data_IF_334603229096
#
_entry.id   IF_334603229096
#
_cell.length_a   1.000
_cell.length_b   1.000
_cell.length_c   1.000
_cell.angle_alpha   90.00
_cell.angle_beta   90.00
_cell.angle_gamma   90.00
#
_symmetry.space_group_name_H-M   'P 1'
#
loop_
_entity.id
_entity.type
_entity.pdbx_description
1 polymer ?
#
# COMPACT_ATOMS: atom_id res chain seq x y z
N UNK A 1 -20.39 -17.45 7.67
CA UNK A 1 -20.20 -18.78 7.17
C UNK A 1 -18.75 -18.85 6.90
N UNK A 2 -17.42 -19.40 7.50
CA UNK A 2 -16.59 -19.28 6.50
C UNK A 2 -16.07 -20.19 5.86
N UNK A 3 -16.12 -19.88 4.48
CA UNK A 3 -16.00 -20.76 3.30
C UNK A 3 -15.21 -22.10 3.72
N UNK A 4 -14.96 -23.42 3.98
CA UNK A 4 -14.39 -24.58 4.18
C UNK A 4 -13.35 -25.09 3.25
N UNK A 5 -14.08 -25.04 1.63
CA UNK A 5 -13.61 -25.04 0.57
C UNK A 5 -12.62 -24.28 -0.01
N UNK A 6 -12.63 -22.87 0.45
CA UNK A 6 -11.35 -21.94 0.41
C UNK A 6 -10.49 -22.01 1.18
N UNK A 7 -10.51 -22.51 2.49
CA UNK A 7 -9.22 -23.21 3.65
C UNK A 7 -8.49 -24.25 3.16
N UNK A 8 -9.36 -25.25 2.72
CA UNK A 8 -8.56 -26.62 1.89
C UNK A 8 -7.96 -26.73 1.07
N UNK A 9 -8.24 -25.45 -0.18
CA UNK A 9 -7.58 -25.52 -0.96
C UNK A 9 -6.33 -24.47 -1.30
N UNK A 10 -5.35 -25.00 -2.16
CA UNK A 10 -3.92 -24.57 -1.96
C UNK A 10 -3.96 -23.22 -3.48
N UNK A 11 -5.22 -23.55 -4.41
CA UNK A 11 -5.42 -22.41 -5.30
C UNK A 11 -6.55 -22.61 -5.33
N UNK A 12 -7.25 -21.01 -5.70
CA UNK A 12 -8.53 -20.57 -5.73
C UNK A 12 -8.72 -20.19 -7.15
N UNK A 13 -9.36 -20.38 -8.27
CA UNK A 13 -9.49 -19.61 -9.32
C UNK A 13 -10.95 -19.24 -9.33
N UNK A 14 -10.90 -17.71 -9.40
CA UNK A 14 -12.40 -17.25 -9.73
C UNK A 14 -12.68 -16.40 -10.78
N UNK A 15 -13.41 -17.15 -11.66
CA UNK A 15 -13.54 -16.71 -13.06
C UNK A 15 -14.80 -15.67 -13.22
N UNK A 16 -14.39 -14.59 -13.51
CA UNK A 16 -15.32 -13.69 -13.97
C UNK A 16 -15.86 -13.38 -15.06
N UNK A 17 -16.90 -12.89 -15.84
CA UNK A 17 -16.81 -12.15 -17.14
C UNK A 17 -16.45 -11.11 -17.25
N UNK A 18 -16.05 -10.71 -18.36
CA UNK A 18 -15.39 -9.53 -18.57
C UNK A 18 -16.07 -8.19 -18.75
N UNK A 19 -17.21 -8.32 -19.14
CA UNK A 19 -17.90 -7.53 -19.73
C UNK A 19 -18.59 -6.68 -18.10
N UNK A 20 -19.05 -7.49 -17.04
CA UNK A 20 -19.11 -7.68 -16.11
C UNK A 20 -18.22 -7.07 -14.93
N UNK A 21 -17.42 -7.44 -15.36
CA UNK A 21 -16.02 -6.93 -14.37
C UNK A 21 -15.67 -5.59 -14.91
N UNK A 22 -15.65 -5.29 -16.07
CA UNK A 22 -15.38 -3.92 -16.53
C UNK A 22 -16.50 -2.70 -16.02
N UNK A 23 -17.62 -3.20 -16.12
CA UNK A 23 -18.64 -2.38 -15.45
C UNK A 23 -18.69 -2.19 -14.04
N UNK A 24 -18.68 -3.15 -12.99
CA UNK A 24 -18.40 -2.84 -12.22
C UNK A 24 -17.08 -2.04 -11.54
N UNK A 25 -16.02 -2.24 -12.30
CA UNK A 25 -15.13 -1.27 -12.19
C UNK A 25 -14.98 -0.12 -12.51
N UNK A 26 -15.83 0.26 -13.51
CA UNK A 26 -15.49 1.97 -14.43
C UNK A 26 -16.61 2.71 -13.81
N UNK A 27 -18.14 2.09 -13.94
CA UNK A 27 -19.30 3.02 -13.42
C UNK A 27 -20.23 2.18 -11.98
N UNK A 28 -19.40 2.63 -11.06
CA UNK A 28 -20.35 1.91 -10.16
C UNK A 28 -21.87 2.05 -10.81
N UNK A 29 -22.62 0.53 -10.77
CA UNK A 29 -23.99 0.19 -11.29
C UNK A 29 -24.73 1.17 -10.14
N UNK A 30 -25.85 2.39 -10.51
CA UNK A 30 -26.77 2.31 -9.64
C UNK A 30 -27.95 1.33 -9.04
N UNK A 31 -27.25 0.93 -7.62
CA UNK A 31 -28.06 0.22 -7.31
C UNK A 31 -29.33 -0.78 -7.68
N UNK A 32 -28.49 -1.97 -8.46
CA UNK A 32 -29.81 -3.43 -8.63
C UNK A 32 -29.40 -3.77 -7.94
N UNK A 33 -30.61 -3.99 -6.89
CA UNK A 33 -30.58 -4.58 -5.60
C UNK A 33 -30.36 -6.39 -5.98
N UNK A 34 -29.66 -6.73 -5.04
CA UNK A 34 -28.68 -8.32 -5.14
C UNK A 34 -29.85 -8.89 -5.97
N UNK A 35 -30.82 -9.41 -6.11
CA UNK A 35 -31.81 -10.48 -6.13
C UNK A 35 -32.58 -10.29 -7.29
N UNK A 36 -31.91 -9.33 -8.52
CA UNK A 36 -32.65 -9.04 -10.01
C UNK A 36 -31.03 -9.64 -10.92
N UNK A 37 -31.36 -11.03 -11.33
CA UNK A 37 -30.56 -11.70 -11.68
C UNK A 37 -31.10 -11.20 -13.61
N UNK A 38 -30.31 -10.39 -13.93
CA UNK A 38 -30.23 -9.61 -15.55
C UNK A 38 -29.40 -10.80 -15.92
N UNK A 39 -30.08 -11.67 -17.06
CA UNK A 39 -29.25 -12.87 -17.82
C UNK A 39 -29.09 -11.78 -19.21
N UNK A 40 -27.61 -11.09 -19.25
CA UNK A 40 -27.18 -10.46 -20.94
C UNK A 40 -27.18 -11.60 -21.47
N UNK A 41 -27.19 -11.22 -23.12
CA UNK A 41 -26.49 -12.53 -23.84
C UNK A 41 -25.07 -12.54 -23.85
N UNK A 42 -24.11 -11.75 -22.92
CA UNK A 42 -22.72 -12.11 -22.86
C UNK A 42 -22.24 -12.43 -21.84
N UNK A 43 -23.00 -13.15 -20.56
CA UNK A 43 -22.41 -13.36 -19.60
C UNK A 43 -21.72 -14.62 -19.86
N UNK A 44 -22.33 -15.27 -20.67
CA UNK A 44 -21.06 -16.91 -20.98
C UNK A 44 -20.29 -16.49 -22.33
N UNK A 45 -19.86 -15.38 -22.62
CA UNK A 45 -19.26 -15.40 -23.65
C UNK A 45 -18.15 -15.82 -23.89
N UNK A 46 -17.85 -16.90 -24.51
CA UNK A 46 -16.35 -17.44 -24.36
C UNK A 46 -15.20 -16.51 -24.99
N UNK A 47 -15.64 -15.44 -25.63
CA UNK A 47 -14.50 -14.70 -26.24
C UNK A 47 -13.54 -13.80 -25.46
N UNK A 48 -13.80 -13.88 -24.22
CA UNK A 48 -12.79 -13.17 -23.45
C UNK A 48 -13.61 -13.59 -21.37
N UNK A 49 -12.66 -13.57 -20.80
CA UNK A 49 -13.45 -13.80 -19.32
C UNK A 49 -12.27 -13.49 -18.50
N UNK A 50 -12.06 -12.73 -16.90
CA UNK A 50 -11.24 -12.60 -16.08
C UNK A 50 -11.29 -13.39 -14.84
N UNK A 51 -9.83 -13.70 -14.79
CA UNK A 51 -9.69 -15.03 -13.59
C UNK A 51 -8.98 -13.79 -12.49
N UNK A 52 -9.52 -14.30 -11.20
CA UNK A 52 -8.23 -13.89 -10.15
C UNK A 52 -8.12 -15.30 -9.58
N UNK A 53 -6.35 -15.39 -9.49
CA UNK A 53 -6.12 -16.46 -9.14
C UNK A 53 -5.38 -16.29 -7.48
N UNK A 54 -5.98 -17.05 -6.29
CA UNK A 54 -4.89 -17.26 -5.19
C UNK A 54 -4.44 -18.64 -5.24
N UNK A 55 -2.93 -18.35 -4.78
CA UNK A 55 -2.03 -19.54 -4.62
C UNK A 55 -1.73 -19.48 -3.36
N UNK A 56 -1.76 -20.25 -2.77
CA UNK A 56 -1.17 -20.98 -1.12
C UNK A 56 0.21 -21.67 -1.44
N UNK A 57 1.22 -21.16 -0.99
CA UNK A 57 2.70 -21.62 -1.40
C UNK A 57 2.24 -22.53 0.15
N UNK A 58 3.60 -23.56 -0.46
CA UNK A 58 4.47 -24.53 0.94
C UNK A 58 4.79 -23.64 1.83
N UNK A 59 5.01 -22.80 1.71
CA UNK A 59 5.98 -21.61 2.89
C UNK A 59 4.76 -20.75 3.87
N UNK A 60 3.53 -21.01 3.18
CA UNK A 60 2.26 -19.41 3.84
C UNK A 60 2.16 -18.59 3.48
N UNK A 61 3.00 -18.15 2.55
CA UNK A 61 2.78 -16.99 1.84
C UNK A 61 1.33 -17.10 0.44
N UNK A 62 1.20 -16.41 0.33
CA UNK A 62 -0.27 -16.27 -0.40
C UNK A 62 0.24 -15.24 -1.88
N UNK A 63 0.01 -16.22 -2.80
CA UNK A 63 0.28 -15.05 -4.58
C UNK A 63 -1.47 -15.19 -4.85
N UNK A 64 -1.43 -14.13 -5.53
CA UNK A 64 -2.67 -12.64 -5.80
C UNK A 64 -2.34 -12.75 -7.18
N UNK A 65 -3.08 -12.95 -8.25
CA UNK A 65 -2.65 -12.51 -9.65
C UNK A 65 -4.03 -12.75 -10.35
N UNK A 66 -4.30 -11.67 -11.58
CA UNK A 66 -5.61 -11.45 -12.08
C UNK A 66 -5.02 -11.48 -13.67
N UNK A 67 -5.78 -12.22 -14.12
CA UNK A 67 -5.35 -12.89 -15.75
C UNK A 67 -6.64 -12.89 -16.45
N UNK A 68 -6.64 -11.92 -17.51
CA UNK A 68 -7.39 -11.80 -18.68
C UNK A 68 -6.98 -13.24 -19.90
N UNK A 69 -8.00 -13.74 -20.54
CA UNK A 69 -7.72 -14.43 -21.37
C UNK A 69 -8.75 -14.00 -21.94
N UNK A 70 -8.33 -14.03 -24.00
CA UNK A 70 -8.97 -13.87 -25.13
C UNK A 70 -8.73 -14.96 -26.32
N UNK A 71 -10.05 -15.53 -26.89
CA UNK A 71 -9.71 -16.27 -27.66
C UNK A 71 -9.57 -15.53 -28.88
N UNK A 72 -8.63 -15.77 -30.05
CA UNK A 72 -8.34 -15.47 -30.91
C UNK A 72 -8.86 -16.12 -32.22
N UNK A 73 -9.09 -17.52 -32.28
CA UNK A 73 -9.33 -18.42 -32.82
C UNK A 73 -10.10 -19.60 -32.38
N UNK A 74 -11.33 -19.61 -32.24
CA UNK A 74 -12.33 -20.36 -31.81
C UNK A 74 -11.98 -22.09 -32.02
N UNK A 75 -11.75 -22.05 -33.24
CA UNK A 75 -11.59 -23.47 -34.19
C UNK A 75 -10.35 -24.10 -34.02
N UNK A 76 -9.41 -23.12 -33.68
CA UNK A 76 -7.94 -23.66 -33.48
C UNK A 76 -7.68 -24.05 -31.69
N UNK A 77 -8.56 -23.24 -30.96
CA UNK A 77 -8.12 -23.07 -29.40
C UNK A 77 -6.77 -22.17 -29.24
N UNK A 78 -6.68 -21.77 -29.52
CA UNK A 78 -5.70 -20.07 -29.73
C UNK A 78 -6.14 -19.21 -29.12
N UNK A 79 -5.80 -18.73 -27.69
CA UNK A 79 -6.02 -18.17 -26.72
C UNK A 79 -5.04 -17.12 -26.51
N UNK A 80 -5.09 -15.70 -26.17
CA UNK A 80 -4.12 -15.10 -25.20
C UNK A 80 -4.37 -15.42 -24.15
N UNK A 81 -3.75 -14.96 -22.95
CA UNK A 81 -3.57 -14.97 -21.60
C UNK A 81 -2.85 -13.82 -21.47
N UNK A 82 -3.30 -12.61 -20.97
CA UNK A 82 -2.55 -12.14 -20.24
C UNK A 82 -2.48 -11.35 -19.11
N UNK A 83 -1.83 -11.15 -17.65
CA UNK A 83 -2.12 -10.63 -17.08
C UNK A 83 -2.33 -9.11 -16.98
N UNK A 84 -3.56 -8.90 -16.41
CA UNK A 84 -4.04 -7.94 -16.13
C UNK A 84 -3.30 -7.12 -14.57
N UNK A 85 -2.85 -6.75 -15.03
CA UNK A 85 -1.38 -6.09 -14.35
C UNK A 85 -2.68 -4.70 -13.77
N UNK A 86 -2.99 -4.63 -12.58
CA UNK A 86 -3.90 -4.07 -11.80
C UNK A 86 -3.09 -2.95 -12.55
N UNK A 87 -3.60 -1.63 -13.32
CA UNK A 87 -3.15 -0.61 -13.50
C UNK A 87 -3.61 -0.13 -11.96
N UNK A 88 -2.32 -0.24 -10.88
CA UNK A 88 -1.85 0.99 -10.50
C UNK A 88 -1.88 2.03 -11.79
N UNK A 89 -2.97 3.22 -11.66
CA UNK A 89 -2.60 4.25 -11.86
C UNK A 89 -1.36 4.76 -12.27
N UNK A 90 -0.88 4.92 -13.31
CA UNK A 90 0.27 4.76 -13.72
C UNK A 90 0.39 6.92 -13.79
N UNK A 91 0.72 6.89 -12.50
CA UNK A 91 0.59 8.65 -12.65
C UNK A 91 1.84 8.81 -14.42
N UNK A 92 0.99 8.94 -15.27
CA UNK A 92 1.67 9.42 -16.56
C UNK A 92 2.64 10.59 -15.92
N UNK A 93 3.76 10.09 -16.81
CA UNK A 93 5.02 10.70 -16.89
C UNK A 93 4.71 12.42 -17.31
N UNK A 94 4.42 13.28 -16.60
CA UNK A 94 4.63 14.72 -16.29
C UNK A 94 5.37 14.84 -15.32
N UNK A 95 6.78 15.06 -16.08
CA UNK A 95 7.63 15.77 -15.68
C UNK A 95 7.30 17.16 -15.07
N UNK A 96 6.29 17.34 -13.75
CA UNK A 96 6.62 18.09 -12.58
C UNK A 96 6.68 17.63 -11.68
N UNK A 97 7.65 18.28 -11.00
CA UNK A 97 7.93 18.14 -9.29
C UNK A 97 6.54 18.36 -8.74
N UNK A 98 5.98 17.20 -8.58
CA UNK A 98 4.87 17.59 -7.54
C UNK A 98 5.08 16.48 -6.28
N UNK A 99 5.17 17.55 -5.43
CA UNK A 99 5.46 17.51 -3.94
C UNK A 99 4.22 15.93 -3.54
N UNK A 100 5.23 14.91 -2.95
CA UNK A 100 5.02 14.23 -2.53
C UNK A 100 3.62 13.75 -1.71
N UNK A 101 3.05 14.95 -0.84
CA UNK A 101 2.05 15.38 -0.23
C UNK A 101 1.15 15.42 -0.89
N UNK A 102 0.62 15.76 -2.44
CA UNK A 102 -0.33 15.82 -3.37
C UNK A 102 -1.00 14.55 -3.85
N UNK A 103 -0.29 13.58 -4.28
CA UNK A 103 -0.25 12.29 -4.60
C UNK A 103 -1.52 11.91 -3.66
N UNK A 104 -2.56 11.17 -5.10
CA UNK A 104 -3.84 10.37 -4.13
C UNK A 104 -3.44 8.99 -4.04
N UNK A 105 -3.32 9.08 -2.54
CA UNK A 105 -2.92 8.02 -1.44
C UNK A 105 -4.25 8.06 -1.04
N UNK A 106 -4.41 6.89 -0.09
CA UNK A 106 -5.34 5.99 0.29
C UNK A 106 -5.02 6.87 2.29
N UNK A 107 -4.31 7.22 2.18
CA UNK A 107 -3.60 8.10 3.33
C UNK A 107 -3.13 10.02 3.06
N UNK A 108 -3.57 10.34 4.27
CA UNK A 108 -3.43 11.93 4.31
C UNK A 108 -1.53 11.59 4.33
N UNK A 109 -0.68 13.01 3.91
CA UNK A 109 0.78 12.93 3.88
C UNK A 109 0.62 14.09 4.61
N UNK A 110 0.20 15.18 4.53
CA UNK A 110 -0.27 16.38 4.48
C UNK A 110 -1.14 16.42 5.82
N UNK A 111 -0.28 17.48 7.15
CA UNK A 111 -1.74 17.91 8.25
C UNK A 111 -2.67 18.64 7.03
N UNK A 112 -3.73 18.73 7.55
CA UNK A 112 -4.48 19.87 7.83
C UNK A 112 -4.51 20.99 8.48
N UNK A 113 -5.09 22.46 8.44
CA UNK A 113 -4.57 23.59 9.05
C UNK A 113 -5.44 23.05 10.39
N UNK A 114 -6.51 22.62 10.71
CA UNK A 114 -6.66 22.30 11.94
C UNK A 114 -5.63 21.14 12.56
N UNK A 115 -5.18 20.07 11.98
CA UNK A 115 -4.00 19.27 12.50
C UNK A 115 -2.99 20.15 12.45
N UNK A 116 -3.03 20.68 12.14
CA UNK A 116 -1.66 21.62 12.32
C UNK A 116 -1.50 22.85 13.36
N UNK A 117 -2.73 23.02 13.82
CA UNK A 117 -2.94 24.10 14.78
C UNK A 117 -3.10 23.39 16.30
N UNK A 118 -3.71 21.75 16.12
CA UNK A 118 -3.93 20.71 17.27
C UNK A 118 -2.52 20.61 17.62
N UNK A 119 -1.57 20.13 16.44
CA UNK A 119 0.02 19.44 16.91
C UNK A 119 0.80 20.86 17.40
N UNK A 120 0.45 22.27 17.27
CA UNK A 120 1.13 22.99 18.26
C UNK A 120 0.33 23.37 19.34
N UNK A 121 -0.82 22.99 19.62
CA UNK A 121 -1.28 22.94 21.15
C UNK A 121 -0.88 21.83 21.63
N UNK A 122 -0.31 20.72 21.26
CA UNK A 122 -0.30 19.61 21.89
C UNK A 122 1.53 19.56 22.32
N UNK A 123 1.47 20.16 24.17
CA UNK A 123 2.91 20.29 24.92
C UNK A 123 2.96 18.85 25.41
N UNK A 124 4.11 18.73 24.91
CA UNK A 124 4.80 17.25 25.27
C UNK A 124 4.94 17.21 26.39
N UNK A 125 5.24 16.00 27.23
CA UNK A 125 5.42 15.88 28.50
C UNK A 125 6.85 15.97 28.40
N UNK A 126 7.54 16.33 29.78
CA UNK A 126 8.63 16.72 29.99
C UNK A 126 9.82 17.92 29.25
N UNK A 127 8.69 18.74 28.02
CA UNK A 127 9.56 19.68 27.59
C UNK A 127 9.73 20.97 28.47
N UNK A 128 9.17 21.20 29.32
CA UNK A 128 9.49 22.27 30.44
C UNK A 128 10.18 21.85 31.43
N UNK A 129 10.83 20.69 31.64
CA UNK A 129 11.52 20.83 32.69
C UNK A 129 13.00 20.24 31.70
N UNK A 130 13.12 19.81 29.88
CA UNK A 130 14.22 20.36 29.40
C UNK A 130 14.75 22.10 29.23
N UNK A 131 13.55 22.75 29.18
CA UNK A 131 13.68 24.12 29.07
C UNK A 131 14.53 25.18 30.61
N UNK A 132 13.92 23.79 31.56
CA UNK A 132 14.55 24.56 32.84
C UNK A 132 15.66 24.11 32.92
N UNK A 133 16.53 23.29 32.16
CA UNK A 133 17.50 22.64 33.00
C UNK A 133 18.73 23.05 32.09
N UNK A 134 18.35 23.36 30.28
CA UNK A 134 18.51 24.32 29.52
C UNK A 134 19.30 25.83 30.19
N UNK A 135 18.10 26.04 30.31
CA UNK A 135 17.93 27.80 31.01
C UNK A 135 19.48 27.96 31.85
N UNK A 136 19.26 27.23 32.72
CA UNK A 136 20.14 27.04 34.20
C UNK A 136 21.89 26.56 32.91
N UNK A 137 22.09 26.72 32.19
CA UNK A 137 23.06 25.95 31.54
C UNK A 137 24.03 27.34 31.72
N UNK A 138 23.62 28.15 30.99
CA UNK A 138 24.19 28.97 30.56
C UNK A 138 25.29 30.47 31.82
N UNK A 139 24.77 29.79 32.63
CA UNK A 139 25.77 30.91 33.49
C UNK A 139 26.48 29.76 34.08
N UNK A 140 28.09 30.42 33.84
CA UNK A 140 29.28 29.63 34.70
C UNK A 140 29.72 28.10 34.05
N UNK A 141 30.84 28.44 33.62
CA UNK A 141 32.12 27.35 33.12
C UNK A 141 32.03 26.48 34.85
N UNK A 142 31.68 25.67 35.27
CA UNK A 142 32.43 24.57 35.85
C UNK A 142 31.78 23.17 35.60
N UNK A 143 32.26 21.67 35.94
CA UNK A 143 31.80 20.63 35.73
C UNK A 143 31.20 20.31 36.76
N UNK A 144 30.14 19.57 36.39
CA UNK A 144 29.44 18.02 37.55
C UNK A 144 28.45 18.43 38.79
N UNK A 145 27.27 18.07 38.64
CA UNK A 145 26.39 18.07 39.33
C UNK A 145 24.95 18.82 39.75
N UNK A 146 24.11 18.81 38.86
CA UNK A 146 22.47 18.83 39.12
C UNK A 146 22.18 18.15 38.14
N UNK A 147 21.92 17.09 38.16
CA UNK A 147 20.01 16.64 37.53
C UNK A 147 20.61 16.99 35.68
N UNK A 148 21.40 17.22 35.20
CA UNK A 148 21.25 17.06 33.08
C UNK A 148 21.56 16.01 33.34
N UNK A 149 20.54 14.96 32.30
CA UNK A 149 20.86 13.70 31.96
C UNK A 149 21.53 14.02 30.59
N UNK A 150 22.42 14.10 30.99
CA UNK A 150 23.77 14.46 29.35
C UNK A 150 24.22 12.92 28.89
N UNK A 151 23.61 11.95 28.34
CA UNK A 151 23.38 11.22 27.26
C UNK A 151 24.81 10.97 26.67
N UNK A 152 25.48 10.16 27.17
CA UNK A 152 27.06 10.19 26.78
C UNK A 152 26.67 8.62 25.75
N UNK A 153 26.83 8.56 24.35
CA UNK A 153 26.81 7.42 23.47
C UNK A 153 28.19 7.14 23.56
N UNK A 154 28.65 6.10 23.93
CA UNK A 154 29.96 5.01 23.78
C UNK A 154 29.42 3.86 22.42
N UNK A 155 29.79 4.01 20.99
CA UNK A 155 29.86 2.97 20.25
C UNK A 155 30.33 1.54 21.40
N UNK A 156 29.86 0.47 21.05
CA UNK A 156 30.19 -1.07 21.36
C UNK A 156 30.38 -1.04 19.84
N UNK A 157 31.83 -2.86 19.72
CA UNK A 157 31.57 -3.12 18.75
C UNK A 157 30.59 -4.17 18.02
N UNK A 158 29.16 -4.05 18.25
CA UNK A 158 27.99 -4.54 17.99
C UNK A 158 27.35 -3.00 17.14
N UNK A 159 27.79 -1.77 17.02
CA UNK A 159 27.70 -0.42 16.53
C UNK A 159 28.04 -1.03 14.99
N UNK A 160 27.73 -1.66 14.41
CA UNK A 160 27.68 -2.26 12.90
C UNK A 160 27.18 -0.51 12.41
N UNK A 161 28.42 0.40 12.21
CA UNK A 161 28.15 1.36 11.17
C UNK A 161 28.34 0.41 10.07
N UNK A 162 26.86 0.50 9.57
CA UNK A 162 26.96 0.16 8.43
C UNK A 162 27.73 1.17 7.31
N UNK A 163 28.45 0.14 6.46
CA UNK A 163 29.04 0.91 4.96
C UNK A 163 28.00 0.72 3.74
N UNK A 164 27.36 0.24 3.98
CA UNK A 164 25.97 -0.46 2.69
C UNK A 164 24.98 1.01 3.01
N UNK A 165 25.30 1.76 2.29
CA UNK A 165 24.93 3.00 1.79
C UNK A 165 23.20 2.25 1.09
N UNK A 166 22.52 2.61 1.93
CA UNK A 166 20.86 2.44 1.84
C UNK A 166 20.29 2.74 0.06
N UNK A 167 21.09 3.96 0.06
CA UNK A 167 20.67 4.37 -1.57
C UNK A 167 21.89 4.00 -3.01
N UNK A 168 22.66 2.92 -2.13
CA UNK A 168 23.45 2.36 -3.80
C UNK A 168 22.49 1.67 -4.58
N UNK A 169 21.82 0.88 -3.83
CA UNK A 169 20.51 -0.02 -4.87
C UNK A 169 19.18 0.83 -5.23
N UNK A 170 19.13 2.07 -4.81
CA UNK A 170 18.39 3.04 -5.64
C UNK A 170 18.51 3.33 -6.96
N UNK A 171 18.44 2.56 -7.64
CA UNK A 171 18.50 2.85 -9.44
C UNK A 171 16.82 2.94 -9.58
N UNK A 172 16.27 4.53 -9.41
CA UNK A 172 14.89 4.70 -9.94
C UNK A 172 14.94 5.64 -11.68
#
# INVERSE_FOLDING_TARGET
MRNSLAHLATTIITVNNSKRFHAETSQGFPFLSDDEWIITKDINSLESAVCSIEHKKRSGKVLHEINSYQIVDNLKGEFIIKLVSNQEISPSQNTNELDPTSANLLFNLSLTEKQKVAKKDVVLPYTKVQEHYENQSTSSASPISSGTGVIYYEPDEGDDFDDEDPDEDLTI
#
